data_IF_670556488671
#
_entry.id   IF_670556488671
#
_cell.length_a   1.000
_cell.length_b   1.000
_cell.length_c   1.000
_cell.angle_alpha   90.00
_cell.angle_beta   90.00
_cell.angle_gamma   90.00
#
_symmetry.space_group_name_H-M   'P 1'
#
loop_
_entity.id
_entity.type
_entity.pdbx_description
1 polymer ?
#
# COMPACT_ATOMS: atom_id res chain seq x y z
N UNK A 1 -6.01 -6.78 17.57
CA UNK A 1 -6.23 -6.00 15.90
C UNK A 1 -5.11 -5.59 15.33
N UNK A 2 -4.37 -5.87 14.15
CA UNK A 2 -3.32 -5.51 13.61
C UNK A 2 -4.06 -4.68 11.92
N UNK A 3 -3.38 -3.44 12.15
CA UNK A 3 -3.27 -2.55 11.24
C UNK A 3 -2.28 -2.06 10.19
N UNK A 4 -1.78 -2.95 9.04
CA UNK A 4 -0.85 -2.75 8.18
C UNK A 4 -1.57 -1.72 7.02
N UNK A 5 -0.73 -0.72 6.67
CA UNK A 5 -0.83 0.20 5.68
C UNK A 5 -0.24 -0.31 4.43
N UNK A 6 -0.80 -0.46 3.88
CA UNK A 6 0.10 -1.35 2.47
C UNK A 6 0.68 -0.07 1.01
N UNK A 7 -0.25 1.49 1.30
CA UNK A 7 -0.09 1.84 0.43
C UNK A 7 -0.33 3.49 1.52
N UNK A 8 0.49 4.92 1.27
CA UNK A 8 0.52 5.59 2.08
C UNK A 8 0.53 7.08 0.59
N UNK A 9 0.33 6.34 -0.24
CA UNK A 9 0.77 7.59 -1.32
C UNK A 9 -0.67 8.11 -1.70
N UNK A 10 -0.71 9.32 -2.50
CA UNK A 10 -1.68 9.85 -3.08
C UNK A 10 -2.16 9.14 -4.62
N UNK A 11 -2.97 9.22 -5.23
CA UNK A 11 -3.88 8.43 -6.15
C UNK A 11 -2.43 8.49 -7.17
N UNK A 12 -1.19 9.40 -7.51
CA UNK A 12 -0.71 9.27 -7.85
C UNK A 12 0.72 7.90 -7.87
N UNK A 13 0.37 8.12 -6.25
CA UNK A 13 1.75 7.52 -6.14
C UNK A 13 2.85 8.14 -5.52
N UNK A 14 4.37 8.35 -4.98
CA UNK A 14 5.47 8.98 -4.79
C UNK A 14 6.65 7.56 -5.07
N UNK A 15 7.26 8.11 -6.25
CA UNK A 15 7.29 9.36 -7.07
C UNK A 15 6.43 9.07 -8.00
N UNK A 16 5.86 10.52 -8.25
CA UNK A 16 4.88 10.52 -9.39
C UNK A 16 5.66 10.72 -10.55
N UNK A 17 5.11 9.67 -11.80
CA UNK A 17 5.87 9.62 -13.59
C UNK A 17 6.09 11.01 -13.80
N UNK A 18 7.51 11.17 -14.02
CA UNK A 18 7.75 12.55 -14.96
C UNK A 18 8.51 13.73 -13.50
N UNK A 19 8.11 13.31 -12.34
CA UNK A 19 8.32 14.38 -11.08
C UNK A 19 10.10 14.12 -11.10
N UNK A 20 10.84 15.41 -10.73
CA UNK A 20 11.74 15.71 -10.66
C UNK A 20 12.20 16.52 -9.04
N UNK A 21 11.03 16.41 -8.25
CA UNK A 21 11.27 17.78 -7.20
C UNK A 21 12.18 16.79 -5.90
N UNK A 22 12.28 17.27 -4.60
CA UNK A 22 13.57 16.36 -3.90
C UNK A 22 12.88 15.30 -3.21
N UNK A 23 11.28 15.17 -3.14
CA UNK A 23 10.92 14.22 -2.94
C UNK A 23 11.00 12.83 -4.02
N UNK A 24 10.63 13.15 -4.99
CA UNK A 24 10.72 12.08 -5.98
C UNK A 24 12.16 11.40 -6.57
N UNK A 25 13.09 12.50 -5.99
CA UNK A 25 14.26 12.05 -6.13
C UNK A 25 14.69 11.68 -4.86
N UNK A 26 14.31 11.21 -3.65
CA UNK A 26 14.29 10.62 -2.44
C UNK A 26 15.56 9.05 -2.91
N UNK A 27 16.29 9.22 -1.98
CA UNK A 27 16.95 7.90 -1.76
C UNK A 27 16.59 7.33 -0.57
N UNK A 28 15.16 7.81 0.78
CA UNK A 28 14.54 7.54 1.72
C UNK A 28 13.62 6.60 1.06
N UNK A 29 13.52 5.37 1.36
CA UNK A 29 12.59 3.91 0.81
C UNK A 29 11.22 4.83 1.64
N UNK A 30 10.78 5.34 2.51
CA UNK A 30 9.95 6.04 3.28
C UNK A 30 9.15 6.45 2.69
N UNK A 31 9.93 7.75 1.78
CA UNK A 31 9.21 8.21 0.48
C UNK A 31 8.64 7.62 -0.57
N UNK A 32 8.97 6.21 -1.15
CA UNK A 32 8.27 5.52 -1.77
C UNK A 32 7.20 4.81 -1.71
N UNK A 33 5.62 5.57 -2.08
CA UNK A 33 4.94 5.07 -1.54
C UNK A 33 3.58 4.83 -2.53
N UNK A 34 3.34 3.35 -2.63
CA UNK A 34 2.37 2.93 -3.20
C UNK A 34 0.99 3.99 -2.93
N UNK A 35 -0.20 3.80 -4.04
CA UNK A 35 -1.29 4.48 -3.63
C UNK A 35 -2.29 3.66 -2.23
N UNK A 36 -2.63 4.81 -1.62
CA UNK A 36 -3.40 4.42 -0.31
C UNK A 36 -4.04 3.43 -0.05
N UNK A 37 -4.18 2.56 0.42
CA UNK A 37 -4.38 1.00 0.49
C UNK A 37 -4.47 0.23 1.97
N UNK A 38 -5.56 -0.25 2.97
CA UNK A 38 -4.94 -0.64 4.12
C UNK A 38 -5.66 -2.32 4.16
N UNK A 39 -5.01 -3.04 5.00
CA UNK A 39 -5.42 -4.40 5.70
C UNK A 39 -5.66 -4.62 6.94
N UNK A 40 -6.23 -4.94 7.33
CA UNK A 40 -6.79 -4.38 8.78
C UNK A 40 -7.21 -6.33 9.48
N UNK A 41 -6.41 -6.59 10.33
CA UNK A 41 -6.76 -7.97 11.19
C UNK A 41 -7.52 -8.16 11.96
N UNK A 42 -8.66 -8.42 12.19
CA UNK A 42 -9.39 -8.52 13.41
C UNK A 42 -10.21 -9.94 13.42
N UNK A 43 -10.15 -10.24 15.06
CA UNK A 43 -11.18 -11.25 15.48
C UNK A 43 -10.81 -12.99 14.28
N UNK A 44 -9.58 -13.26 14.28
CA UNK A 44 -9.25 -14.12 12.74
C UNK A 44 -10.07 -13.52 11.52
N UNK A 45 -9.84 -12.63 11.07
CA UNK A 45 -10.42 -12.27 9.58
C UNK A 45 -10.04 -11.50 8.96
N UNK A 46 -9.70 -11.32 7.72
CA UNK A 46 -8.51 -10.39 7.27
C UNK A 46 -9.50 -9.69 6.23
N UNK A 47 -9.79 -8.12 6.17
CA UNK A 47 -10.17 -7.16 5.65
C UNK A 47 -9.82 -6.29 4.89
N UNK A 48 -9.47 -5.66 3.42
CA UNK A 48 -8.79 -4.61 2.60
C UNK A 48 -9.33 -3.67 2.61
N UNK A 49 -9.15 -2.64 2.66
CA UNK A 49 -9.32 -1.42 2.49
C UNK A 49 -8.69 -0.43 1.12
N UNK A 50 -9.62 -0.59 0.18
CA UNK A 50 -9.28 -0.50 -1.07
C UNK A 50 -8.08 -1.26 -2.11
N UNK A 51 -9.22 -1.52 -3.23
CA UNK A 51 -8.24 -3.12 -3.69
C UNK A 51 -7.35 -1.95 -5.52
N UNK A 52 -6.35 -1.61 -4.76
CA UNK A 52 -5.52 -0.23 -5.57
C UNK A 52 -5.19 -1.04 -6.47
N UNK A 53 -4.71 -0.70 -7.85
CA UNK A 53 -3.69 -1.11 -9.21
C UNK A 53 -2.17 -1.84 -8.62
N UNK A 54 -2.28 -1.09 -7.23
CA UNK A 54 -1.01 -1.80 -6.77
C UNK A 54 -1.04 -2.63 -5.86
N UNK A 55 -2.54 -3.56 -5.52
CA UNK A 55 -2.81 -4.33 -5.00
C UNK A 55 -1.97 -5.74 -4.98
N UNK A 56 -1.46 -6.04 -6.32
CA UNK A 56 -0.53 -7.13 -6.72
C UNK A 56 0.93 -6.74 -5.80
N UNK A 57 1.45 -5.45 -5.67
CA UNK A 57 2.81 -5.65 -5.47
C UNK A 57 2.55 -5.03 -3.85
N UNK A 58 1.63 -5.14 -3.19
CA UNK A 58 0.77 -5.14 -1.80
C UNK A 58 0.90 -6.27 -1.26
N UNK A 59 0.32 -7.07 -1.84
CA UNK A 59 0.11 -8.50 -1.09
C UNK A 59 1.04 -8.85 -1.45
N UNK A 60 1.85 -9.68 -2.67
CA UNK A 60 3.09 -10.32 -2.99
C UNK A 60 4.33 -10.37 -2.10
N UNK A 61 4.35 -9.90 -1.45
CA UNK A 61 5.55 -10.08 -0.23
C UNK A 61 5.10 -10.61 1.41
N UNK A 62 3.57 -10.27 1.15
CA UNK A 62 2.66 -11.40 2.71
C UNK A 62 2.48 -12.55 2.17
N UNK A 63 2.21 -13.43 3.35
CA UNK A 63 1.84 -13.92 3.02
C UNK A 63 0.51 -14.72 3.13
N UNK A 64 -0.14 -15.51 1.66
CA UNK A 64 -1.32 -15.49 0.97
C UNK A 64 -1.97 -15.85 2.40
N UNK A 65 -3.25 -15.04 2.89
CA UNK A 65 -4.63 -15.19 3.58
C UNK A 65 -5.44 -15.20 2.46
N UNK A 66 -6.79 -15.87 2.90
CA UNK A 66 -8.33 -15.38 2.63
C UNK A 66 -8.67 -13.83 3.00
N UNK A 67 -9.09 -13.05 1.94
CA UNK A 67 -9.66 -11.92 2.10
C UNK A 67 -11.01 -12.14 2.73
N UNK A 68 -11.42 -11.87 3.67
CA UNK A 68 -12.65 -11.94 4.32
C UNK A 68 -13.99 -11.55 3.60
N UNK A 69 -13.96 -9.63 3.30
CA UNK A 69 -14.35 -8.83 2.77
C UNK A 69 -13.26 -7.18 1.88
N UNK A 70 -13.78 -6.86 1.20
CA UNK A 70 -13.29 -5.55 0.78
C UNK A 70 -14.72 -4.55 0.83
#
# INVERSE_FOLDING_TARGET
>A
MIVRFLGTGTSTGVPQIGCNCRVCRSSDEKDKRLRSSVRIEVDGKVFLIDCTPDFRQQMMPLPFTKIDGV
#
